data_IF_731942293410
#
_entry.id   IF_731942293410
#
_cell.length_a   1.000
_cell.length_b   1.000
_cell.length_c   1.000
_cell.angle_alpha   90.00
_cell.angle_beta   90.00
_cell.angle_gamma   90.00
#
_symmetry.space_group_name_H-M   'P 1'
#
loop_
_entity.id
_entity.type
_entity.pdbx_description
1 polymer ?
#
# COMPACT_ATOMS: atom_id res chain seq x y z
N UNK A 1 -44.71 67.74 46.48
CA UNK A 1 -44.90 66.11 45.99
C UNK A 1 -45.21 66.03 44.56
N UNK A 2 -44.20 66.41 44.25
CA UNK A 2 -44.48 66.69 41.83
C UNK A 2 -42.86 66.33 41.31
N UNK A 3 -41.97 65.84 42.21
CA UNK A 3 -40.76 65.32 41.69
C UNK A 3 -40.14 64.17 41.80
N UNK A 4 -40.96 63.08 42.03
CA UNK A 4 -40.51 61.54 42.14
C UNK A 4 -41.36 60.71 40.89
N UNK A 5 -41.89 61.64 40.28
CA UNK A 5 -42.41 60.63 38.98
C UNK A 5 -41.89 60.53 37.78
N UNK A 6 -40.74 61.31 38.04
CA UNK A 6 -39.48 61.30 36.53
C UNK A 6 -38.80 60.49 36.58
N UNK A 7 -38.03 59.96 38.03
CA UNK A 7 -37.00 59.17 37.75
C UNK A 7 -37.33 57.46 37.89
N UNK A 8 -38.64 57.00 37.44
CA UNK A 8 -38.61 55.67 37.29
C UNK A 8 -39.13 55.53 35.82
N UNK A 9 -39.44 56.75 35.28
CA UNK A 9 -39.72 56.23 33.68
C UNK A 9 -38.24 55.96 32.77
N UNK A 10 -37.01 56.25 33.16
CA UNK A 10 -36.21 56.60 32.66
C UNK A 10 -34.98 55.02 32.80
N UNK A 11 -35.64 54.34 33.44
CA UNK A 11 -35.00 53.04 33.86
C UNK A 11 -35.58 51.74 33.21
N UNK A 12 -36.51 52.28 32.54
CA UNK A 12 -37.21 50.86 31.76
C UNK A 12 -37.42 51.35 31.07
N UNK A 13 -36.26 51.92 29.70
CA UNK A 13 -36.20 51.73 28.64
C UNK A 13 -34.92 51.48 28.23
N UNK A 14 -33.98 50.94 29.14
CA UNK A 14 -32.92 50.68 28.67
C UNK A 14 -32.21 48.72 28.39
N UNK A 15 -33.70 48.45 29.60
CA UNK A 15 -33.60 46.97 29.70
C UNK A 15 -34.27 45.94 28.40
N UNK A 16 -34.63 46.87 27.38
CA UNK A 16 -35.32 46.18 25.76
C UNK A 16 -33.83 46.22 24.59
N UNK A 17 -32.96 46.77 24.62
CA UNK A 17 -32.38 46.85 23.51
C UNK A 17 -31.12 45.41 24.07
N UNK A 18 -30.64 44.50 25.21
CA UNK A 18 -30.18 43.50 24.98
C UNK A 18 -30.80 42.11 24.77
N UNK A 19 -31.77 42.17 23.87
CA UNK A 19 -32.72 40.93 23.75
C UNK A 19 -32.10 40.28 21.88
N UNK A 20 -31.80 41.21 21.39
CA UNK A 20 -31.21 40.92 19.64
C UNK A 20 -29.72 40.76 19.67
N UNK A 21 -29.16 40.01 20.16
CA UNK A 21 -27.68 39.63 19.74
C UNK A 21 -27.30 37.98 20.57
N UNK A 22 -28.14 37.03 20.35
CA UNK A 22 -28.05 35.92 20.45
C UNK A 22 -28.43 34.80 19.17
N UNK A 23 -27.88 35.62 17.74
CA UNK A 23 -27.20 34.61 16.76
C UNK A 23 -26.75 33.30 16.87
N UNK A 24 -28.05 32.03 17.33
CA UNK A 24 -26.93 30.90 17.55
C UNK A 24 -25.68 30.84 16.33
N UNK A 25 -25.02 30.70 17.08
CA UNK A 25 -23.42 29.66 16.53
C UNK A 25 -24.00 28.23 16.90
N UNK A 26 -24.56 28.45 15.36
CA UNK A 26 -24.73 27.14 14.63
C UNK A 26 -23.16 26.29 14.68
N UNK A 27 -22.93 25.76 15.79
CA UNK A 27 -21.79 24.53 16.03
C UNK A 27 -21.78 24.00 14.81
N UNK A 28 -21.38 24.56 13.61
CA UNK A 28 -20.89 23.40 12.52
C UNK A 28 -19.69 22.53 13.11
N UNK A 29 -19.69 22.07 13.48
CA UNK A 29 -18.95 21.12 14.03
C UNK A 29 -17.60 20.77 12.59
N UNK A 30 -16.66 21.55 12.73
CA UNK A 30 -15.84 21.62 12.39
C UNK A 30 -14.59 20.81 12.26
N UNK A 31 -14.88 19.94 10.99
CA UNK A 31 -14.42 18.50 11.04
C UNK A 31 -12.67 18.57 10.55
N UNK A 32 -12.24 18.38 11.45
CA UNK A 32 -10.69 18.51 11.23
C UNK A 32 -10.21 17.35 9.68
N UNK A 33 -10.01 18.15 8.69
CA UNK A 33 -9.58 17.62 7.54
C UNK A 33 -8.20 17.59 7.41
N UNK A 34 -7.98 16.54 6.48
CA UNK A 34 -6.37 16.52 5.59
C UNK A 34 -6.36 16.64 4.56
N UNK A 35 -5.46 17.31 4.10
CA UNK A 35 -5.57 17.49 2.26
C UNK A 35 -4.86 16.34 1.65
N UNK A 36 -5.24 16.13 0.85
CA UNK A 36 -4.01 14.28 0.47
C UNK A 36 -3.81 14.94 -1.15
N UNK A 37 -2.79 14.73 -1.48
CA UNK A 37 -1.75 14.96 -2.99
C UNK A 37 -1.25 13.78 -2.93
N UNK A 38 -2.05 13.46 -4.34
CA UNK A 38 -1.13 12.05 -4.66
C UNK A 38 -1.45 12.33 -6.48
N UNK A 39 -0.84 11.23 -7.23
CA UNK A 39 -0.67 11.04 -8.73
C UNK A 39 -2.03 11.56 -9.18
N UNK A 40 -2.60 11.08 -8.92
CA UNK A 40 -4.49 11.63 -9.73
C UNK A 40 -5.21 12.52 -8.81
N UNK A 41 -4.70 12.93 -7.34
CA UNK A 41 -5.44 14.50 -7.05
C UNK A 41 -4.02 15.28 -6.91
N UNK A 42 -3.59 16.01 -8.04
CA UNK A 42 -2.33 17.06 -7.88
C UNK A 42 -3.03 18.04 -6.82
N UNK A 43 -4.25 18.55 -7.65
CA UNK A 43 -4.30 19.61 -6.69
C UNK A 43 -4.85 19.45 -4.81
N UNK A 44 -5.02 18.50 -4.75
CA UNK A 44 -5.33 17.33 -3.39
C UNK A 44 -7.35 17.70 -2.84
N UNK A 45 -7.44 16.17 -2.28
CA UNK A 45 -8.75 15.81 -1.83
C UNK A 45 -9.03 16.12 -0.69
N UNK A 46 -9.66 16.51 0.07
CA UNK A 46 -10.27 16.77 1.27
C UNK A 46 -10.60 15.69 2.32
N UNK A 47 -9.93 14.81 2.98
CA UNK A 47 -10.60 13.69 3.77
C UNK A 47 -10.85 13.57 5.37
N UNK A 48 -12.10 14.41 5.89
CA UNK A 48 -12.34 13.82 7.29
C UNK A 48 -11.39 13.34 7.96
N UNK A 49 -10.52 13.55 9.07
CA UNK A 49 -9.85 12.92 10.39
C UNK A 49 -10.76 11.85 10.60
N UNK A 50 -10.19 10.81 11.06
CA UNK A 50 -10.60 9.03 11.47
C UNK A 50 -12.25 8.79 10.63
N UNK A 51 -11.73 9.01 9.57
CA UNK A 51 -13.39 8.63 8.46
C UNK A 51 -13.73 7.36 9.22
N UNK A 52 -14.84 7.11 9.41
CA UNK A 52 -15.64 5.84 10.27
C UNK A 52 -16.18 4.73 9.45
N UNK A 53 -16.73 5.44 7.95
CA UNK A 53 -16.64 4.21 6.63
C UNK A 53 -15.66 4.22 5.94
N UNK A 54 -14.53 3.22 5.58
CA UNK A 54 -13.28 3.33 4.81
C UNK A 54 -13.29 2.12 4.06
N UNK A 55 -13.63 2.19 2.78
CA UNK A 55 -13.67 1.05 1.86
C UNK A 55 -11.69 1.47 0.81
N UNK A 56 -11.57 -0.01 0.93
CA UNK A 56 -9.90 -0.52 0.36
C UNK A 56 -9.79 -1.42 -0.79
N UNK A 57 -9.23 -0.88 -1.60
CA UNK A 57 -9.19 -1.72 -2.72
C UNK A 57 -7.37 -2.32 -3.07
N UNK A 58 -6.85 -1.20 -1.85
CA UNK A 58 -4.90 -1.36 -1.97
C UNK A 58 -4.75 -2.33 -0.53
N UNK A 59 -3.93 -3.36 -1.13
CA UNK A 59 -4.00 -4.51 0.05
C UNK A 59 -2.98 -3.95 0.74
N UNK A 60 -2.31 -3.26 0.08
CA UNK A 60 -0.62 -2.45 0.79
C UNK A 60 -1.10 -1.06 1.90
N UNK A 61 -2.46 -0.68 1.60
CA UNK A 61 -2.82 0.04 2.91
C UNK A 61 -3.85 -0.51 3.73
N UNK A 62 -4.51 -1.57 3.34
CA UNK A 62 -5.15 -2.43 4.15
C UNK A 62 -4.16 -2.95 4.81
N UNK A 63 -2.94 -3.52 5.10
CA UNK A 63 -2.04 -4.04 5.79
C UNK A 63 -1.53 -2.95 6.57
N UNK A 64 -1.18 -1.65 6.12
CA UNK A 64 -1.10 -0.79 6.94
C UNK A 64 -1.87 -0.15 7.92
N UNK A 65 -3.30 -0.24 7.85
CA UNK A 65 -4.50 0.03 8.41
C UNK A 65 -4.46 -0.83 9.47
N UNK A 66 -4.37 -2.15 8.89
CA UNK A 66 -4.43 -3.22 10.06
C UNK A 66 -3.31 -3.19 11.58
N UNK A 67 -1.95 -3.13 10.50
CA UNK A 67 -0.82 -2.70 11.49
C UNK A 67 -1.08 -1.43 12.72
N UNK A 68 -1.93 -0.67 12.00
CA UNK A 68 -1.85 0.39 12.79
C UNK A 68 -3.35 0.41 13.72
N UNK A 69 -4.29 -0.53 13.62
CA UNK A 69 -5.32 -1.43 14.18
C UNK A 69 -6.55 -0.35 13.87
N UNK A 70 -6.70 0.32 12.58
CA UNK A 70 -7.83 1.31 12.18
C UNK A 70 -8.74 0.03 11.67
N UNK A 71 -10.08 0.58 11.97
CA UNK A 71 -11.21 -0.58 11.53
C UNK A 71 -11.32 -0.04 10.04
N UNK A 72 -11.74 -0.80 9.27
CA UNK A 72 -12.07 -0.77 7.70
C UNK A 72 -13.83 -1.26 7.79
N UNK A 73 -14.21 -0.61 6.21
CA UNK A 73 -15.38 -1.23 6.79
C UNK A 73 -15.46 -2.34 5.25
N UNK A 74 -15.12 -1.84 4.21
CA UNK A 74 -15.34 -3.00 3.17
C UNK A 74 -14.00 -2.64 2.22
N UNK A 75 -13.90 -4.05 1.73
CA UNK A 75 -13.04 -4.30 0.52
C UNK A 75 -13.43 -5.12 -0.30
N UNK A 76 -12.68 -5.59 -1.40
CA UNK A 76 -12.75 -6.62 -2.45
C UNK A 76 -12.11 -7.85 -1.74
N UNK A 77 -13.12 -8.90 -1.74
CA UNK A 77 -13.21 -10.21 -1.26
C UNK A 77 -12.64 -11.29 -2.11
N UNK A 78 -12.80 -11.07 -3.41
CA UNK A 78 -12.19 -12.09 -4.57
C UNK A 78 -10.80 -12.76 -3.92
N UNK A 79 -10.06 -11.67 -3.79
CA UNK A 79 -8.44 -12.17 -3.39
C UNK A 79 -7.72 -11.37 -2.31
N UNK A 80 -7.72 -12.11 -0.83
CA UNK A 80 -7.49 -11.48 0.48
C UNK A 80 -6.19 -11.99 0.50
N UNK A 81 -4.84 -11.13 0.81
CA UNK A 81 -3.72 -12.40 1.36
C UNK A 81 -3.99 -12.90 2.56
N UNK A 82 -3.56 -14.18 2.59
CA UNK A 82 -3.83 -15.22 3.66
C UNK A 82 -3.50 -14.51 4.92
N UNK A 83 -2.66 -13.86 5.35
CA UNK A 83 -2.27 -13.02 6.70
C UNK A 83 -3.09 -12.12 6.87
N UNK A 84 -3.80 -11.82 5.90
CA UNK A 84 -4.76 -10.66 5.97
C UNK A 84 -6.18 -11.57 6.31
N UNK A 85 -6.55 -12.69 6.23
CA UNK A 85 -7.77 -13.67 6.21
C UNK A 85 -8.95 -13.23 6.85
N UNK A 86 -8.48 -13.00 8.59
CA UNK A 86 -9.76 -12.27 8.99
C UNK A 86 -10.40 -10.74 8.51
N UNK A 87 -10.27 -10.66 7.46
CA UNK A 87 -10.94 -9.74 6.48
C UNK A 87 -11.95 -10.67 5.58
N UNK A 88 -11.83 -11.85 5.22
CA UNK A 88 -12.82 -12.93 5.13
C UNK A 88 -14.17 -12.78 5.70
N UNK A 89 -13.87 -12.51 6.70
CA UNK A 89 -15.38 -12.58 8.15
C UNK A 89 -16.66 -11.71 7.44
N UNK A 90 -17.66 -12.06 7.66
CA UNK A 90 -18.78 -11.12 7.21
C UNK A 90 -18.92 -10.26 7.84
N UNK A 91 -18.01 -9.23 9.08
CA UNK A 91 -17.99 -7.94 9.19
C UNK A 91 -17.52 -7.44 8.74
N UNK A 92 -16.81 -7.31 7.58
CA UNK A 92 -16.68 -6.73 6.26
C UNK A 92 -17.06 -6.35 5.17
N UNK A 93 -17.74 -5.77 4.25
CA UNK A 93 -18.61 -5.58 3.25
C UNK A 93 -17.82 -6.14 1.72
N UNK A 94 -18.25 -6.90 1.01
CA UNK A 94 -17.40 -7.13 -0.01
C UNK A 94 -18.08 -5.96 -1.46
N UNK A 95 -17.04 -5.81 -1.82
CA UNK A 95 -17.68 -4.51 -2.97
C UNK A 95 -16.69 -5.27 -4.31
N UNK A 96 -16.94 -6.17 -4.74
CA UNK A 96 -16.51 -6.81 -6.06
C UNK A 96 -15.01 -7.33 -5.83
N UNK A 97 -14.60 -7.29 -6.89
CA UNK A 97 -13.06 -8.14 -6.87
C UNK A 97 -12.18 -6.91 -7.16
N UNK A 98 -10.70 -6.91 -6.96
CA UNK A 98 -9.79 -5.87 -7.39
C UNK A 98 -9.49 -5.20 -8.74
N UNK A 99 -10.23 -5.71 -9.66
CA UNK A 99 -10.60 -5.55 -11.17
C UNK A 99 -11.75 -4.95 -11.56
N UNK A 100 -13.15 -5.95 -10.88
CA UNK A 100 -14.45 -5.15 -11.18
C UNK A 100 -14.85 -4.86 -9.63
N UNK A 101 -14.73 -3.92 -9.25
CA UNK A 101 -15.30 -3.05 -8.18
C UNK A 101 -17.05 -2.52 -8.47
N UNK A 102 -17.51 -3.27 -7.36
CA UNK A 102 -19.34 -2.89 -7.43
C UNK A 102 -19.30 -1.74 -7.06
N UNK A 103 -19.48 -1.01 -7.73
CA UNK A 103 -19.97 0.79 -7.74
C UNK A 103 -21.55 0.43 -6.85
N UNK A 104 -22.04 -0.10 -7.57
CA UNK A 104 -23.52 -0.03 -6.17
C UNK A 104 -23.62 -0.53 -5.74
N UNK A 105 -22.96 -1.35 -4.53
CA UNK A 105 -22.55 -1.87 -3.63
C UNK A 105 -21.70 -0.58 -2.66
N UNK A 106 -20.49 -0.14 -3.18
CA UNK A 106 -19.83 0.60 -2.74
C UNK A 106 -20.77 2.35 -2.53
N UNK A 107 -21.79 2.89 -3.58
CA UNK A 107 -22.40 3.64 -3.10
C UNK A 107 -23.54 3.52 -2.19
N UNK A 108 -23.87 2.36 -1.76
CA UNK A 108 -24.40 1.94 -0.75
C UNK A 108 -24.11 2.12 0.50
N UNK A 109 -23.43 1.89 0.57
CA UNK A 109 -22.03 1.83 1.68
C UNK A 109 -22.14 3.19 2.29
N UNK A 110 -22.34 4.21 1.63
CA UNK A 110 -21.94 5.82 1.32
C UNK A 110 -20.50 5.95 2.37
N UNK A 111 -19.51 5.64 1.92
CA UNK A 111 -18.07 6.32 2.42
C UNK A 111 -18.09 7.34 3.31
N UNK A 112 -16.75 7.32 3.45
CA UNK A 112 -16.46 8.98 4.55
C UNK A 112 -15.22 8.56 3.23
N UNK A 113 -14.36 7.79 2.65
CA UNK A 113 -13.10 7.66 2.54
C UNK A 113 -12.92 6.11 1.73
N UNK A 114 -12.39 6.31 0.48
CA UNK A 114 -12.07 5.36 -0.81
C UNK A 114 -10.89 5.25 -1.10
N UNK A 115 -9.91 4.56 -0.61
CA UNK A 115 -8.51 3.93 -1.00
C UNK A 115 -8.21 3.52 -1.95
N UNK A 116 -7.34 3.24 -3.14
CA UNK A 116 -7.49 2.98 -4.08
C UNK A 116 -5.61 2.75 -4.64
N UNK A 117 -5.40 1.63 -5.62
CA UNK A 117 -4.01 1.76 -6.48
C UNK A 117 -4.24 1.52 -7.49
N UNK A 118 -3.06 1.65 -8.06
CA UNK A 118 -3.05 1.42 -9.77
C UNK A 118 -3.76 0.50 -10.27
N UNK A 119 -4.75 -0.73 -9.61
CA UNK A 119 -5.55 -1.58 -10.45
C UNK A 119 -6.94 -0.70 -10.73
N UNK A 120 -6.94 0.36 -10.04
CA UNK A 120 -8.62 1.20 -9.92
C UNK A 120 -8.15 2.34 -10.84
N UNK A 121 -6.86 2.65 -11.32
CA UNK A 121 -7.00 4.08 -11.72
C UNK A 121 -7.18 4.48 -12.68
N UNK A 122 -7.81 3.59 -13.38
CA UNK A 122 -8.92 4.21 -14.65
C UNK A 122 -10.22 4.28 -14.42
N UNK A 123 -10.72 4.03 -13.28
CA UNK A 123 -11.87 4.04 -12.73
C UNK A 123 -11.86 5.30 -11.46
N UNK A 124 -10.78 6.49 -11.44
CA UNK A 124 -11.21 7.06 -10.41
C UNK A 124 -12.02 8.12 -10.16
N UNK A 125 -11.90 8.43 -11.43
CA UNK A 125 -13.59 9.47 -11.28
C UNK A 125 -15.04 8.65 -10.65
N UNK A 126 -14.68 7.19 -11.77
CA UNK A 126 -16.45 6.84 -10.35
C UNK A 126 -16.24 6.54 -9.29
N UNK A 127 -14.93 6.48 -8.58
CA UNK A 127 -15.20 5.82 -7.18
C UNK A 127 -15.23 8.03 -6.62
N UNK A 128 -14.72 8.94 -7.36
CA UNK A 128 -14.46 10.08 -6.30
C UNK A 128 -15.97 10.75 -6.77
N UNK A 129 -17.19 10.06 -7.31
CA UNK A 129 -18.13 10.58 -7.62
C UNK A 129 -19.37 10.10 -6.47
N UNK A 130 -18.46 9.19 -5.85
CA UNK A 130 -19.32 8.04 -4.64
C UNK A 130 -18.76 8.96 -2.93
N UNK A 131 -17.31 9.11 -2.76
CA UNK A 131 -16.83 9.48 -2.06
C UNK A 131 -15.20 10.24 -2.32
N UNK A 132 -14.75 11.25 -1.22
CA UNK A 132 -13.02 11.48 -1.35
C UNK A 132 -12.42 9.87 -1.61
N UNK A 133 -11.45 10.08 -2.38
CA UNK A 133 -10.76 8.64 -2.84
C UNK A 133 -9.47 9.32 -3.08
N UNK A 134 -8.52 8.78 -2.84
CA UNK A 134 -6.88 8.76 -2.29
C UNK A 134 -6.25 7.55 -3.11
N UNK A 135 -5.08 7.68 -3.72
CA UNK A 135 -4.92 7.09 -4.60
C UNK A 135 -3.10 6.55 -3.91
N UNK A 136 -3.17 5.67 -3.65
CA UNK A 136 -1.94 5.35 -2.25
C UNK A 136 -0.72 4.45 -3.26
N UNK A 137 -0.74 4.29 -4.65
CA UNK A 137 0.58 3.27 -4.94
C UNK A 137 1.85 3.64 -4.94
N UNK A 138 2.34 2.69 -4.73
CA UNK A 138 4.01 3.29 -4.91
C UNK A 138 4.55 3.06 -5.82
N UNK A 139 5.45 4.11 -6.29
CA UNK A 139 6.28 4.48 -7.24
C UNK A 139 7.67 3.58 -7.41
N UNK A 140 7.60 2.51 -8.39
CA UNK A 140 8.74 1.51 -8.13
C UNK A 140 9.97 2.29 -8.30
N UNK A 141 10.03 3.32 -8.87
CA UNK A 141 11.58 3.94 -9.55
C UNK A 141 11.95 4.91 -7.87
N UNK A 142 10.68 5.16 -6.99
CA UNK A 142 10.64 5.43 -6.13
C UNK A 142 10.33 5.01 -4.47
N UNK A 143 10.71 3.70 -4.51
CA UNK A 143 10.15 3.09 -3.55
C UNK A 143 10.04 3.47 -2.38
N UNK A 144 11.16 3.67 -1.23
CA UNK A 144 11.07 3.57 -0.17
C UNK A 144 10.12 5.11 0.26
N UNK A 145 10.37 6.44 -0.68
CA UNK A 145 9.78 8.04 -0.60
C UNK A 145 8.24 7.55 -0.98
N UNK A 146 7.93 7.22 -1.84
CA UNK A 146 6.74 7.11 -2.18
C UNK A 146 5.80 5.73 -0.74
N UNK A 147 6.12 4.73 -0.50
CA UNK A 147 6.05 4.38 0.40
C UNK A 147 5.97 4.75 2.01
N UNK A 148 6.86 5.36 2.58
CA UNK A 148 6.81 6.45 3.56
C UNK A 148 6.07 7.04 3.75
N UNK A 149 5.45 8.41 1.78
CA UNK A 149 4.94 9.36 2.40
C UNK A 149 3.21 8.79 2.33
N UNK A 150 3.18 6.92 1.65
CA UNK A 150 1.68 6.49 1.74
C UNK A 150 1.26 6.19 3.12
N UNK A 151 2.52 5.87 4.04
CA UNK A 151 2.30 5.09 5.40
C UNK A 151 2.21 6.80 6.25
N UNK A 152 2.76 7.70 5.91
CA UNK A 152 2.66 8.93 6.82
C UNK A 152 1.51 9.57 6.82
N UNK A 153 0.51 9.37 5.42
CA UNK A 153 -0.52 9.84 4.74
C UNK A 153 -1.50 9.24 5.90
N UNK A 154 -1.55 8.34 6.13
CA UNK A 154 -2.55 7.12 6.39
C UNK A 154 -2.44 7.50 7.89
N UNK A 155 -1.19 7.87 8.28
CA UNK A 155 -1.24 8.28 9.94
C UNK A 155 -1.43 9.81 9.97
N UNK A 156 -1.45 10.63 9.00
CA UNK A 156 -2.23 11.68 9.30
C UNK A 156 -3.67 11.53 9.66
N UNK A 157 -4.29 10.67 8.62
CA UNK A 157 -5.73 10.68 8.67
C UNK A 157 -6.44 10.15 9.75
N UNK A 158 -5.70 9.16 10.28
CA UNK A 158 -6.15 8.22 11.66
C UNK A 158 -5.35 8.68 12.79
N UNK A 159 -4.59 9.76 12.67
CA UNK A 159 -4.04 10.08 14.20
C UNK A 159 -3.24 8.74 14.63
N UNK A 160 -2.60 8.61 13.97
CA UNK A 160 -1.47 7.81 14.38
C UNK A 160 0.11 7.46 13.72
N UNK A 161 0.46 9.06 13.55
CA UNK A 161 1.62 9.49 13.14
C UNK A 161 2.81 9.21 14.08
N UNK A 162 2.45 8.77 15.05
CA UNK A 162 3.71 8.33 16.34
C UNK A 162 3.93 6.79 15.96
N UNK A 163 3.34 6.11 15.66
CA UNK A 163 2.87 4.45 15.60
C UNK A 163 3.65 4.60 14.09
N UNK A 164 3.47 5.56 12.90
CA UNK A 164 3.84 5.02 11.88
C UNK A 164 5.53 5.61 12.00
N UNK A 165 5.83 6.82 12.29
CA UNK A 165 7.27 6.67 12.89
C UNK A 165 7.90 5.77 13.39
N UNK A 166 7.22 5.24 14.31
CA UNK A 166 8.03 3.94 15.20
C UNK A 166 7.91 3.00 13.82
N UNK A 167 7.13 2.56 13.35
CA UNK A 167 7.28 1.47 12.16
C UNK A 167 8.55 1.91 11.29
N UNK A 168 8.32 3.23 10.47
CA UNK A 168 8.81 3.34 9.64
C UNK A 168 10.62 3.50 10.22
N UNK A 169 11.00 3.93 11.11
CA UNK A 169 12.47 4.21 11.19
C UNK A 169 12.90 2.59 12.01
N UNK A 170 11.61 2.07 12.42
CA UNK A 170 12.51 0.20 12.37
C UNK A 170 12.18 -0.48 10.85
N UNK A 171 11.63 -0.20 9.98
CA UNK A 171 12.05 -0.73 8.29
C UNK A 171 13.36 -0.32 7.91
N UNK A 172 13.71 1.43 8.44
CA UNK A 172 14.83 1.74 8.06
C UNK A 172 15.72 1.12 8.49
N UNK A 173 15.74 1.05 9.37
CA UNK A 173 17.24 0.10 10.07
C UNK A 173 17.39 -1.48 9.48
N UNK A 174 16.24 -1.88 9.61
CA UNK A 174 16.11 -3.37 8.72
C UNK A 174 16.63 -3.38 7.37
N UNK A 175 16.27 -2.31 6.70
CA UNK A 175 16.97 -2.13 5.26
C UNK A 175 18.71 -1.98 5.23
N UNK A 176 18.95 -1.13 6.01
CA UNK A 176 20.18 -0.24 5.83
C UNK A 176 20.95 -1.79 6.25
N UNK A 177 20.65 -2.65 7.58
CA UNK A 177 21.34 -3.88 7.94
C UNK A 177 21.36 -5.06 6.70
N UNK A 178 20.26 -4.77 5.74
CA UNK A 178 20.29 -6.07 4.71
C UNK A 178 21.12 -5.59 3.81
N UNK A 179 21.11 -4.24 3.14
CA UNK A 179 22.07 -3.42 2.11
C UNK A 179 23.39 -3.79 2.57
N UNK A 180 23.45 -3.37 3.39
CA UNK A 180 24.74 -3.47 4.32
C UNK A 180 25.89 -5.42 3.95
N UNK A 181 24.80 -6.56 4.39
CA UNK A 181 25.00 -7.76 4.43
C UNK A 181 24.81 -8.30 2.62
N UNK A 182 23.77 -8.06 2.02
CA UNK A 182 23.82 -7.95 0.90
C UNK A 182 25.04 -6.96 -0.32
N UNK A 183 25.58 -6.20 0.06
CA UNK A 183 27.20 -5.94 -0.35
C UNK A 183 28.22 -6.51 -0.07
N UNK A 184 28.14 -7.02 1.44
CA UNK A 184 29.48 -7.80 1.62
C UNK A 184 29.41 -9.52 1.09
N UNK A 185 28.16 -9.90 0.80
CA UNK A 185 28.47 -10.81 -0.24
C UNK A 185 28.60 -11.35 -1.14
N UNK A 186 28.93 -9.92 -2.10
CA UNK A 186 29.38 -10.18 -3.36
C UNK A 186 28.76 -10.50 -4.39
N UNK A 187 27.96 -11.32 -4.22
CA UNK A 187 26.44 -12.31 -5.07
C UNK A 187 25.58 -11.32 -5.80
N UNK A 188 25.32 -11.63 -7.11
CA UNK A 188 24.61 -11.30 -8.31
C UNK A 188 23.08 -11.67 -7.62
N UNK A 189 21.69 -11.61 -8.08
CA UNK A 189 20.27 -11.32 -8.22
C UNK A 189 19.91 -11.38 -9.66
N UNK A 190 19.29 -12.31 -9.48
CA UNK A 190 17.94 -12.40 -10.34
C UNK A 190 16.49 -12.63 -9.76
N UNK A 191 15.52 -11.22 -10.30
CA UNK A 191 14.46 -11.46 -10.18
C UNK A 191 13.06 -11.79 -10.69
N UNK A 192 12.16 -12.82 -10.64
CA UNK A 192 11.59 -13.37 -11.79
C UNK A 192 10.14 -13.62 -11.21
N UNK A 193 9.24 -13.53 -12.06
CA UNK A 193 7.51 -14.03 -11.91
C UNK A 193 7.44 -14.86 -12.32
N UNK A 194 6.89 -16.34 -12.08
CA UNK A 194 6.47 -17.51 -12.84
C UNK A 194 4.36 -16.89 -13.04
N UNK A 195 4.37 -17.21 -14.26
CA UNK A 195 2.94 -17.29 -13.89
C UNK A 195 2.44 -18.38 -15.52
N UNK A 196 1.88 -19.40 -15.02
CA UNK A 196 1.47 -20.62 -16.13
C UNK A 196 2.82 -20.95 -16.33
N UNK A 197 3.37 -20.96 -17.50
CA UNK A 197 4.73 -21.49 -18.65
C UNK A 197 5.03 -20.42 -18.66
N UNK A 198 5.25 -19.20 -17.90
CA UNK A 198 5.92 -17.99 -18.62
C UNK A 198 6.88 -17.42 -17.51
N UNK A 199 7.84 -16.95 -18.03
CA UNK A 199 9.27 -16.58 -16.98
C UNK A 199 9.17 -14.70 -17.14
N UNK A 200 9.01 -14.29 -16.48
CA UNK A 200 9.57 -12.68 -16.49
C UNK A 200 10.34 -11.92 -15.58
N UNK A 201 11.72 -11.40 -16.13
CA UNK A 201 12.64 -10.55 -15.04
C UNK A 201 11.84 -9.20 -14.87
N UNK A 202 12.82 -9.22 -13.95
CA UNK A 202 12.84 -7.95 -13.08
C UNK A 202 13.91 -6.99 -12.84
N UNK A 203 14.09 -5.87 -13.41
CA UNK A 203 15.69 -5.18 -13.03
C UNK A 203 14.97 -4.26 -11.99
N UNK A 204 16.50 -3.30 -11.53
CA UNK A 204 16.22 -1.79 -11.21
C UNK A 204 15.02 -0.97 -11.19
N UNK A 205 14.26 -0.39 -10.69
CA UNK A 205 13.43 0.68 -10.81
C UNK A 205 11.85 -0.08 -11.49
N UNK A 206 11.53 -1.08 -11.41
CA UNK A 206 10.72 -2.31 -11.89
C UNK A 206 9.85 -2.61 -10.26
N UNK A 207 8.48 -3.31 -10.78
CA UNK A 207 7.46 -3.59 -10.08
C UNK A 207 8.55 -4.35 -8.72
N UNK A 208 9.47 -5.36 -9.09
CA UNK A 208 10.05 -5.73 -8.18
C UNK A 208 11.54 -5.41 -7.57
N UNK A 209 11.90 -4.26 -8.24
CA UNK A 209 13.03 -3.73 -8.17
C UNK A 209 13.43 -3.06 -7.19
N UNK A 210 12.84 -3.00 -6.17
CA UNK A 210 13.31 -3.10 -4.60
C UNK A 210 14.60 -3.80 -3.49
N UNK A 211 14.47 -5.13 -4.46
CA UNK A 211 15.28 -6.36 -4.43
C UNK A 211 16.87 -5.56 -4.66
N UNK A 212 16.82 -4.90 -5.66
CA UNK A 212 18.02 -4.38 -6.21
C UNK A 212 18.26 -3.22 -5.56
N UNK A 213 17.16 -2.18 -5.72
CA UNK A 213 17.38 -0.64 -5.57
C UNK A 213 17.33 -0.22 -4.19
N UNK A 214 16.40 -0.94 -2.77
CA UNK A 214 16.58 -0.81 -1.65
C UNK A 214 17.30 -1.41 -0.64
N UNK A 215 17.07 -3.15 -1.08
CA UNK A 215 17.80 -4.03 0.07
C UNK A 215 19.50 -4.04 -0.81
N UNK A 216 20.04 -3.74 -2.22
CA UNK A 216 20.78 -3.81 -2.03
C UNK A 216 21.51 -5.08 -3.25
N UNK A 217 21.08 -5.86 -3.49
CA UNK A 217 21.22 -7.37 -4.14
C UNK A 217 21.77 -6.58 -5.60
N UNK A 218 22.89 -6.95 -6.15
CA UNK A 218 23.46 -6.75 -7.24
C UNK A 218 22.58 -7.12 -8.26
N UNK A 219 22.25 -6.21 -9.69
CA UNK A 219 21.64 -7.41 -10.58
C UNK A 219 22.17 -8.43 -11.68
N UNK A 220 21.61 -9.47 -11.59
CA UNK A 220 22.58 -10.17 -12.08
C UNK A 220 23.03 -10.00 -13.96
N UNK A 221 21.67 -9.45 -14.30
CA UNK A 221 21.69 -8.36 -15.58
C UNK A 221 21.85 -7.06 -15.72
N UNK A 222 22.32 -6.51 -15.79
CA UNK A 222 22.19 -4.59 -15.76
C UNK A 222 21.85 -4.21 -16.88
N UNK A 223 21.39 -4.74 -17.61
CA UNK A 223 21.16 -4.15 -19.05
C UNK A 223 19.52 -4.67 -19.31
N UNK A 224 19.05 -4.65 -17.99
CA UNK A 224 17.42 -5.35 -17.72
C UNK A 224 16.79 -3.66 -17.52
N UNK A 225 16.26 -3.55 -18.67
CA UNK A 225 16.10 -2.22 -18.80
C UNK A 225 14.52 -1.83 -17.75
N UNK A 226 13.89 -0.30 -17.13
CA UNK A 226 12.98 -0.55 -15.82
C UNK A 226 11.72 -1.14 -16.71
N UNK A 227 11.34 -2.03 -16.76
CA UNK A 227 9.85 -2.54 -17.58
C UNK A 227 8.98 -2.19 -16.51
N UNK A 228 7.69 -1.33 -17.20
CA UNK A 228 6.73 -0.95 -16.92
C UNK A 228 5.97 -1.87 -15.88
N UNK A 229 4.86 -2.46 -16.13
CA UNK A 229 4.16 -3.33 -15.11
C UNK A 229 4.21 -4.70 -15.17
N UNK A 230 5.03 -5.03 -16.49
CA UNK A 230 4.79 -7.02 -16.61
C UNK A 230 6.16 -7.22 -16.81
N UNK A 231 7.62 -6.95 -16.53
CA UNK A 231 8.81 -7.32 -16.48
C UNK A 231 8.96 -7.41 -17.84
N UNK A 232 10.36 -8.25 -18.37
CA UNK A 232 10.97 -8.28 -19.53
C UNK A 232 10.44 -10.09 -19.65
N UNK A 233 9.64 -10.61 -20.71
CA UNK A 233 9.65 -11.66 -20.82
C UNK A 233 11.13 -12.53 -21.08
N UNK A 234 11.19 -13.89 -20.27
CA UNK A 234 13.17 -14.50 -20.76
C UNK A 234 12.39 -16.03 -20.78
N UNK A 235 13.66 -16.90 -21.37
CA UNK A 235 13.76 -18.19 -21.43
C UNK A 235 14.59 -18.85 -20.73
N UNK A 236 14.58 -19.79 -20.32
CA UNK A 236 15.61 -20.78 -19.90
C UNK A 236 17.06 -20.80 -20.42
N UNK A 237 17.11 -20.51 -21.58
CA UNK A 237 18.87 -19.56 -22.31
C UNK A 237 18.94 -19.28 -21.51
N UNK A 238 17.89 -17.58 -21.72
CA UNK A 238 18.20 -16.32 -21.08
C UNK A 238 18.93 -16.83 -19.18
N UNK A 239 18.02 -17.59 -18.68
CA UNK A 239 18.57 -18.14 -17.25
C UNK A 239 20.06 -18.46 -17.59
N UNK A 240 20.01 -19.52 -17.93
CA UNK A 240 21.42 -20.19 -18.37
C UNK A 240 22.81 -18.97 -18.87
N UNK A 241 22.71 -18.21 -19.54
CA UNK A 241 23.45 -17.07 -19.98
C UNK A 241 23.55 -16.07 -18.89
N UNK A 242 22.33 -15.66 -18.16
CA UNK A 242 22.37 -14.71 -17.08
C UNK A 242 23.58 -15.42 -15.51
N UNK A 243 23.29 -16.56 -15.56
CA UNK A 243 23.59 -17.50 -14.59
C UNK A 243 23.76 -16.65 -13.39
N UNK A 244 22.58 -16.42 -12.63
CA UNK A 244 22.40 -15.50 -11.52
C UNK A 244 23.04 -16.30 -10.06
N UNK A 245 23.99 -16.42 -8.86
CA UNK A 245 23.96 -16.48 -7.77
C UNK A 245 22.51 -17.11 -7.42
N UNK A 246 21.96 -15.69 -7.38
CA UNK A 246 20.34 -16.18 -6.73
C UNK A 246 19.71 -15.94 -7.51
N UNK A 247 17.88 -16.48 -7.19
CA UNK A 247 17.36 -16.44 -7.93
C UNK A 247 15.91 -15.86 -7.05
N UNK A 248 15.72 -15.04 -6.94
CA UNK A 248 14.30 -14.49 -6.42
C UNK A 248 12.96 -15.10 -7.37
N UNK A 249 11.47 -15.91 -6.42
CA UNK A 249 11.16 -15.70 -7.61
C UNK A 249 9.86 -16.22 -6.82
N UNK A 250 8.68 -14.86 -7.07
CA UNK A 250 7.70 -14.78 -7.14
C UNK A 250 6.72 -15.58 -8.15
N UNK A 251 5.93 -16.58 -7.59
CA UNK A 251 5.04 -17.31 -8.43
C UNK A 251 3.03 -16.21 -8.02
N UNK A 252 3.20 -15.84 -9.36
CA UNK A 252 1.66 -15.15 -9.43
C UNK A 252 0.51 -16.09 -9.19
N UNK A 253 0.08 -17.39 -9.81
CA UNK A 253 -0.39 -18.47 -9.43
C UNK A 253 -1.07 -18.36 -8.32
N UNK A 254 -0.30 -19.00 -7.55
CA UNK A 254 -0.17 -18.84 -5.53
C UNK A 254 -0.84 -17.48 -4.84
N UNK A 255 -0.18 -16.42 -5.38
CA UNK A 255 -1.02 -15.46 -4.94
C UNK A 255 -2.41 -15.13 -5.62
N UNK A 256 -2.86 -15.78 -6.81
CA UNK A 256 -4.52 -15.47 -7.35
C UNK A 256 -5.09 -16.37 -6.98
N UNK A 257 -4.64 -17.94 -6.20
CA UNK A 257 -5.46 -19.18 -5.79
C UNK A 257 -5.57 -19.87 -7.20
N UNK A 258 -4.77 -19.56 -8.28
CA UNK A 258 -4.26 -20.73 -9.32
C UNK A 258 -3.50 -21.80 -8.72
N UNK A 259 -2.96 -22.60 -9.87
CA UNK A 259 -2.17 -23.50 -9.60
C UNK A 259 -0.48 -22.88 -9.59
N UNK A 260 -0.08 -23.31 -8.83
CA UNK A 260 1.42 -23.09 -8.85
C UNK A 260 2.60 -23.66 -9.80
N UNK A 261 3.11 -22.81 -10.76
CA UNK A 261 4.46 -23.71 -11.47
C UNK A 261 5.66 -23.26 -11.30
N UNK A 262 6.15 -22.09 -10.09
CA UNK A 262 7.21 -21.80 -10.28
C UNK A 262 8.00 -22.01 -10.09
N UNK A 263 7.95 -23.32 -9.07
CA UNK A 263 9.23 -25.01 -9.04
C UNK A 263 8.88 -25.56 -9.89
N UNK A 264 8.56 -25.78 -10.85
CA UNK A 264 8.66 -26.30 -11.77
C UNK A 264 9.25 -25.99 -13.40
N UNK A 265 9.22 -24.54 -13.15
CA UNK A 265 9.83 -23.63 -13.90
C UNK A 265 11.10 -23.13 -13.86
N UNK A 266 11.86 -23.37 -12.15
CA UNK A 266 13.14 -23.02 -11.77
C UNK A 266 13.49 -23.87 -11.18
N UNK A 267 13.52 -25.10 -11.38
CA UNK A 267 13.77 -27.16 -11.04
C UNK A 267 13.71 -27.51 -11.82
N UNK A 268 14.18 -27.14 -12.79
CA UNK A 268 14.29 -28.53 -14.64
C UNK A 268 15.73 -28.64 -14.63
N UNK A 269 16.12 -29.64 -15.37
CA UNK A 269 17.08 -30.24 -16.42
C UNK A 269 17.59 -29.15 -17.21
N UNK A 270 17.02 -27.99 -17.60
CA UNK A 270 17.39 -26.57 -18.96
C UNK A 270 18.22 -25.89 -17.57
N UNK A 271 17.72 -25.49 -16.11
CA UNK A 271 18.27 -24.79 -15.55
C UNK A 271 19.84 -24.96 -14.46
N UNK A 272 19.35 -26.80 -14.00
CA UNK A 272 20.40 -27.64 -13.29
C UNK A 272 21.43 -26.57 -13.18
N UNK A 273 22.64 -26.02 -13.93
CA UNK A 273 23.53 -25.92 -14.55
C UNK A 273 23.89 -23.99 -13.89
N UNK A 274 23.04 -23.30 -13.93
CA UNK A 274 22.37 -22.02 -13.25
C UNK A 274 23.22 -22.11 -11.55
N UNK A 275 23.74 -20.72 -11.27
CA UNK A 275 24.34 -20.82 -10.40
C UNK A 275 23.44 -21.24 -8.80
N UNK A 276 22.35 -20.34 -8.92
CA UNK A 276 21.52 -20.38 -8.44
C UNK A 276 20.53 -21.60 -7.87
N UNK A 277 20.71 -22.26 -8.96
CA UNK A 277 19.56 -24.17 -8.57
C UNK A 277 20.91 -24.82 -7.68
N UNK A 278 21.88 -24.75 -9.22
CA UNK A 278 23.00 -25.57 -8.06
C UNK A 278 23.51 -25.61 -6.78
N UNK A 279 23.57 -24.34 -6.44
CA UNK A 279 24.03 -24.09 -5.11
C UNK A 279 22.34 -23.98 -3.89
N UNK A 280 21.76 -24.28 -4.18
CA UNK A 280 20.29 -24.24 -3.38
C UNK A 280 19.70 -22.38 -2.97
N UNK A 281 20.24 -21.78 -4.13
CA UNK A 281 20.24 -20.48 -3.70
C UNK A 281 18.51 -19.72 -4.24
N UNK A 282 17.20 -21.16 -4.77
CA UNK A 282 16.57 -20.31 -5.43
C UNK A 282 15.47 -19.95 -3.96
N UNK A 283 15.14 -18.52 -3.78
CA UNK A 283 14.14 -17.96 -2.94
C UNK A 283 12.59 -18.06 -3.29
N UNK A 284 12.31 -18.58 -2.90
CA UNK A 284 10.43 -18.35 -3.42
C UNK A 284 9.80 -17.31 -2.26
N UNK A 285 9.91 -16.10 -3.03
CA UNK A 285 8.75 -15.00 -2.39
C UNK A 285 7.73 -14.98 -1.86
N UNK A 286 7.59 -14.82 -0.96
CA UNK A 286 5.93 -15.00 -0.57
C UNK A 286 4.76 -14.08 -1.40
N UNK A 287 3.97 -14.51 -2.17
CA UNK A 287 3.54 -14.41 -3.35
C UNK A 287 2.12 -13.01 -2.47
N UNK A 288 1.65 -13.30 -1.60
CA UNK A 288 0.76 -12.16 -0.82
C UNK A 288 1.23 -10.75 -0.84
N UNK A 289 2.39 -11.32 0.01
CA UNK A 289 3.32 -9.96 0.17
C UNK A 289 3.62 -9.17 -1.42
N UNK A 290 4.70 -9.64 -1.83
CA UNK A 290 5.01 -9.45 -3.03
C UNK A 290 3.92 -9.59 -4.64
N UNK A 291 2.97 -9.83 -4.45
CA UNK A 291 2.21 -9.53 -5.63
C UNK A 291 0.66 -9.02 -5.28
N UNK A 292 -0.02 -9.20 -4.29
CA UNK A 292 -1.25 -8.44 -3.42
C UNK A 292 -0.72 -6.97 -2.69
N UNK A 293 0.27 -7.14 -1.73
CA UNK A 293 0.12 -6.26 -0.87
C UNK A 293 1.29 -5.31 -0.32
N UNK A 294 2.24 -5.50 -1.34
CA UNK A 294 3.72 -5.13 -1.37
C UNK A 294 3.15 -3.01 -1.20
N UNK A 295 4.22 -2.72 -0.60
CA UNK A 295 3.76 -1.46 0.19
C UNK A 295 3.57 -1.06 0.94
N UNK A 296 2.70 -2.16 2.01
CA UNK A 296 2.32 -1.91 3.48
C UNK A 296 3.45 -2.06 3.95
N UNK A 297 3.07 -1.98 5.68
CA UNK A 297 4.36 -1.95 6.85
C UNK A 297 4.27 -2.87 7.12
N UNK A 298 3.47 -4.16 7.02
CA UNK A 298 4.00 -5.54 7.61
C UNK A 298 4.58 -5.90 6.42
N UNK A 299 4.11 -6.11 5.54
CA UNK A 299 4.05 -6.86 4.39
C UNK A 299 5.75 -6.30 3.64
N UNK A 300 6.25 -4.81 3.78
CA UNK A 300 7.14 -4.79 3.62
C UNK A 300 8.35 -5.41 4.81
N UNK A 301 8.19 -5.28 5.99
CA UNK A 301 8.60 -5.63 7.06
C UNK A 301 9.02 -7.01 6.62
N UNK A 302 8.16 -7.69 6.28
CA UNK A 302 8.41 -9.27 6.42
C UNK A 302 9.43 -9.54 5.11
N UNK A 303 8.85 -8.92 3.75
CA UNK A 303 9.92 -9.07 2.78
C UNK A 303 11.44 -8.30 2.68
N UNK A 304 11.41 -7.74 4.25
CA UNK A 304 13.27 -7.60 4.08
C UNK A 304 13.62 -8.53 5.05
N UNK A 305 12.90 -9.24 5.68
CA UNK A 305 13.01 -10.52 6.62
C UNK A 305 13.40 -11.87 5.35
N UNK A 306 12.73 -11.96 4.77
CA UNK A 306 12.30 -12.96 3.81
C UNK A 306 13.81 -13.18 2.75
N UNK A 307 13.97 -11.88 2.40
CA UNK A 307 15.20 -11.97 1.69
C UNK A 307 16.75 -11.82 2.43
N UNK A 308 16.75 -11.36 3.61
CA UNK A 308 17.46 -11.82 4.54
C UNK A 308 17.94 -13.08 4.57
N UNK A 309 16.69 -13.74 4.94
CA UNK A 309 16.54 -15.34 5.27
C UNK A 309 17.06 -16.42 4.15
N UNK A 310 17.00 -15.68 2.66
CA UNK A 310 17.22 -16.16 1.41
C UNK A 310 18.33 -15.85 1.36
N UNK A 311 19.29 -14.81 1.65
CA UNK A 311 20.66 -14.53 1.21
C UNK A 311 21.68 -15.22 2.45
N UNK A 312 20.65 -15.48 3.65
CA UNK A 312 21.76 -16.55 4.50
C UNK A 312 21.94 -17.88 4.58
N UNK A 313 20.86 -18.50 3.64
CA UNK A 313 20.61 -19.71 3.40
C UNK A 313 22.38 -19.87 2.74
N UNK A 314 23.05 -21.05 3.20
CA UNK A 314 24.52 -21.90 3.22
C UNK A 314 24.37 -22.97 1.78
#
# INVERSE_FOLDING_TARGET
MKKWIWMITVLTAIAVLAACGNQGKTAGTNEETVTVKDMLNKDGVKVKKNPKKVVVFDMGSLDTLDKLGVNVTALPKQVIPHYLSKYESDKYENVGGLKEPDFEKIAEIKPDLIIIQHRQADAFDEFSKIAPTIYMDVDNANYMESFKKNAETLGKIFDKEDQVKKELSAIDQKVDALKKQAKELKKNGLVIMANDSKMTAFGPKSRYGLIHDVFGITPADQKLEPSDKHGQSISYEYMVKTNPDYLFVVDRGAAIGEETSAKQLVENDYVKSVNAVKNNHVVYLNSDMWYLAGGGLESLNAMIDEVKKGIEQK
#
